data_IF_288093516122
#
_entry.id   IF_288093516122
#
_cell.length_a   1.000
_cell.length_b   1.000
_cell.length_c   1.000
_cell.angle_alpha   90.00
_cell.angle_beta   90.00
_cell.angle_gamma   90.00
#
_symmetry.space_group_name_H-M   'P 1'
#
loop_
_entity.id
_entity.type
_entity.pdbx_description
1 polymer ?
#
# COMPACT_ATOMS: atom_id res chain seq x y z
N UNK A 1 12.47 -5.13 -10.07
CA UNK A 1 10.77 -4.78 -9.86
C UNK A 1 10.07 -3.71 -10.82
N UNK A 2 8.37 -3.72 -11.52
CA UNK A 2 8.05 -3.08 -12.01
C UNK A 2 8.06 -1.46 -11.75
N UNK A 3 8.99 -0.84 -12.60
CA UNK A 3 9.18 0.86 -12.01
C UNK A 3 7.28 1.62 -11.84
N UNK A 4 6.47 0.73 -12.34
CA UNK A 4 5.09 1.31 -12.29
C UNK A 4 4.29 0.63 -10.30
N UNK A 5 5.05 -0.26 -10.38
CA UNK A 5 4.41 -0.59 -8.94
C UNK A 5 4.98 -0.06 -7.76
N UNK A 6 6.29 0.18 -7.96
CA UNK A 6 7.17 0.85 -7.13
C UNK A 6 6.50 2.31 -6.99
N UNK A 7 6.12 3.30 -8.00
CA UNK A 7 5.40 4.49 -8.56
C UNK A 7 4.04 4.56 -7.50
N UNK A 8 3.31 3.76 -7.13
CA UNK A 8 2.28 3.44 -6.24
C UNK A 8 2.22 3.30 -5.26
N UNK A 9 3.02 2.25 -4.67
CA UNK A 9 3.63 2.05 -3.47
C UNK A 9 4.02 3.34 -2.67
N UNK A 10 4.82 4.26 -3.37
CA UNK A 10 5.65 5.19 -2.68
C UNK A 10 4.49 6.18 -2.48
N UNK A 11 4.01 6.24 -3.76
CA UNK A 11 3.00 7.79 -3.58
C UNK A 11 1.42 7.02 -2.69
N UNK A 12 1.40 6.02 -2.43
CA UNK A 12 0.43 5.51 -1.42
C UNK A 12 1.08 5.79 0.42
N UNK A 13 2.73 5.28 0.16
CA UNK A 13 3.10 5.39 1.67
C UNK A 13 3.01 6.98 1.92
N UNK A 14 3.22 7.40 1.20
CA UNK A 14 3.36 9.00 1.30
C UNK A 14 2.52 9.53 2.05
N UNK A 15 1.37 9.20 1.20
CA UNK A 15 -0.26 9.59 1.52
C UNK A 15 -0.05 9.39 3.01
N UNK A 16 -0.48 7.77 3.29
CA UNK A 16 -0.46 7.31 4.44
C UNK A 16 0.47 8.17 5.32
N UNK A 17 1.64 8.21 5.53
CA UNK A 17 2.45 8.52 6.43
C UNK A 17 1.91 10.75 6.70
N UNK A 18 1.81 11.29 5.51
CA UNK A 18 1.26 12.51 5.59
C UNK A 18 -0.71 12.97 5.85
N UNK A 19 -0.95 11.15 6.07
CA UNK A 19 -2.64 11.33 6.69
C UNK A 19 -3.83 11.24 5.40
N UNK A 20 -3.44 11.51 3.84
CA UNK A 20 -4.10 11.95 2.89
C UNK A 20 -4.19 10.82 2.65
N UNK A 21 -5.38 9.80 3.61
CA UNK A 21 -6.17 8.76 3.24
C UNK A 21 -6.86 8.87 1.78
N UNK A 22 -7.33 10.47 2.03
CA UNK A 22 -8.91 10.44 0.92
C UNK A 22 -8.03 10.25 -0.61
N UNK A 23 -7.21 10.97 -1.26
CA UNK A 23 -6.27 10.58 -1.85
C UNK A 23 -6.19 9.10 -2.34
N UNK A 24 -5.70 8.27 -1.78
CA UNK A 24 -5.74 7.25 -1.66
C UNK A 24 -6.69 6.33 -2.29
N UNK A 25 -8.25 6.58 -1.49
CA UNK A 25 -8.97 6.03 -1.66
C UNK A 25 -9.90 6.81 -3.05
N UNK A 26 -9.67 8.11 -3.43
CA UNK A 26 -9.80 8.57 -4.74
C UNK A 26 -9.35 8.67 -5.45
N UNK A 27 -7.67 7.89 -5.49
CA UNK A 27 -6.82 7.55 -6.95
C UNK A 27 -7.36 5.90 -7.16
N UNK A 28 -8.05 5.02 -6.00
CA UNK A 28 -8.48 3.92 -5.86
C UNK A 28 -9.09 3.35 -7.28
N UNK A 29 -9.26 2.23 -8.51
CA UNK A 29 -9.89 2.10 -9.46
C UNK A 29 -11.18 1.59 -9.08
N UNK A 30 -11.55 0.58 -7.40
CA UNK A 30 -12.50 0.10 -6.83
C UNK A 30 -12.40 0.16 -4.87
N UNK A 31 -13.18 1.35 -4.56
CA UNK A 31 -13.19 2.04 -3.69
C UNK A 31 -13.46 0.96 -2.57
N UNK A 32 -12.99 -0.29 -1.81
CA UNK A 32 -13.38 -1.21 -0.86
C UNK A 32 -13.34 -0.62 0.35
N UNK A 33 -12.35 0.14 0.95
CA UNK A 33 -12.82 0.81 2.27
C UNK A 33 -12.89 2.25 2.24
N UNK A 34 -12.82 2.73 2.84
CA UNK A 34 -13.39 4.05 3.63
C UNK A 34 -11.79 4.65 3.77
N UNK A 35 -11.55 6.18 3.57
CA UNK A 35 -10.26 6.70 4.32
C UNK A 35 -10.33 6.69 5.94
N UNK A 36 -11.86 6.75 6.47
CA UNK A 36 -11.95 6.39 8.32
C UNK A 36 -11.15 5.35 8.27
N UNK A 37 -11.59 3.96 7.72
CA UNK A 37 -11.20 2.51 7.93
C UNK A 37 -9.44 2.44 8.26
N UNK A 38 -8.74 2.96 6.99
CA UNK A 38 -7.44 3.24 6.93
C UNK A 38 -7.41 4.11 8.22
N UNK A 39 -7.36 5.22 8.57
CA UNK A 39 -7.18 6.06 9.74
C UNK A 39 -7.21 5.34 10.75
N UNK A 40 -8.38 4.71 10.97
CA UNK A 40 -8.73 4.02 12.32
C UNK A 40 -7.77 2.81 12.32
N UNK A 41 -7.41 2.08 11.47
CA UNK A 41 -6.14 0.90 11.66
C UNK A 41 -4.99 1.49 11.89
N UNK A 42 -4.18 2.77 11.05
CA UNK A 42 -3.08 2.89 11.64
C UNK A 42 -3.08 3.72 13.32
N UNK A 43 -4.12 4.08 13.50
CA UNK A 43 -4.19 4.88 14.51
C UNK A 43 -4.10 3.89 15.63
N UNK A 44 -4.28 2.55 15.55
CA UNK A 44 -4.56 1.68 16.60
C UNK A 44 -3.11 0.94 16.73
N UNK A 45 -2.49 1.36 16.03
CA UNK A 45 -0.86 0.74 15.87
C UNK A 45 0.12 1.33 16.93
N UNK A 46 1.11 1.25 16.79
CA UNK A 46 1.90 1.60 17.94
C UNK A 46 2.95 2.86 17.57
N UNK A 47 2.96 3.85 17.49
CA UNK A 47 4.36 4.56 16.78
C UNK A 47 4.02 5.38 15.95
N UNK A 48 4.83 5.93 15.16
CA UNK A 48 4.22 7.15 14.01
C UNK A 48 5.08 6.33 12.94
N UNK A 49 4.52 6.39 11.58
CA UNK A 49 4.18 5.93 10.55
C UNK A 49 5.55 6.66 9.94
N UNK A 50 6.49 5.84 9.44
CA UNK A 50 7.88 6.69 9.05
C UNK A 50 7.99 5.70 7.11
N UNK A 51 8.83 6.53 6.76
CA UNK A 51 9.18 6.41 5.12
C UNK A 51 10.38 4.70 5.43
N UNK A 52 9.90 3.83 4.30
CA UNK A 52 10.31 2.90 4.27
C UNK A 52 11.94 3.12 3.92
N UNK A 53 13.07 2.27 4.14
CA UNK A 53 14.09 2.59 3.24
C UNK A 53 13.96 2.10 1.83
N UNK A 54 14.61 2.14 0.81
CA UNK A 54 14.80 2.21 -0.68
C UNK A 54 14.38 0.91 -0.55
N UNK A 55 15.37 0.37 0.00
CA UNK A 55 15.36 -1.29 -0.42
C UNK A 55 14.40 -2.11 -0.29
N UNK A 56 13.45 -1.96 0.82
CA UNK A 56 11.96 -2.33 1.06
C UNK A 56 11.22 -2.24 -0.43
N UNK A 57 11.16 -1.38 -1.47
CA UNK A 57 10.79 -1.63 -2.64
C UNK A 57 11.19 -2.34 -4.27
N UNK A 58 12.80 -2.66 -3.45
CA UNK A 58 13.34 -4.62 -4.35
C UNK A 58 12.76 -5.66 -3.87
N UNK A 59 12.55 -5.87 -2.73
CA UNK A 59 11.89 -6.94 -2.36
C UNK A 59 10.29 -7.30 -2.10
N UNK A 60 9.73 -6.97 -2.75
CA UNK A 60 8.35 -6.80 -2.99
C UNK A 60 7.54 -8.56 -2.85
N UNK A 61 6.51 -8.70 -2.00
CA UNK A 61 5.45 -10.03 -2.48
C UNK A 61 5.04 -9.47 -3.39
N UNK A 62 5.28 -10.01 -4.93
CA UNK A 62 4.03 -9.97 -5.69
C UNK A 62 3.45 -10.89 -6.21
N UNK A 63 2.09 -10.88 -6.10
CA UNK A 63 1.39 -12.73 -6.40
C UNK A 63 0.31 -12.16 -7.90
N UNK A 64 0.93 -13.18 -8.76
CA UNK A 64 -0.40 -12.63 -10.22
C UNK A 64 -1.49 -13.32 -9.87
N UNK A 65 -2.78 -12.57 -9.70
CA UNK A 65 -4.25 -13.09 -10.08
C UNK A 65 -4.31 -13.77 -11.59
N UNK A 66 -4.40 -15.89 -10.90
CA UNK A 66 -4.44 -16.11 -12.50
C UNK A 66 -5.99 -15.80 -13.35
N UNK A 67 -5.45 -15.88 -14.41
CA UNK A 67 -6.37 -15.09 -15.64
C UNK A 67 -6.85 -14.11 -15.59
N UNK A 68 -6.16 -12.68 -14.52
CA UNK A 68 -5.76 -11.24 -14.94
C UNK A 68 -4.93 -10.78 -15.17
N UNK A 69 -4.42 -9.80 -15.51
CA UNK A 69 -3.65 -8.49 -15.97
C UNK A 69 -3.33 -7.87 -14.50
N UNK A 70 -3.75 -8.25 -13.11
CA UNK A 70 -3.55 -7.75 -11.68
C UNK A 70 -3.03 -8.55 -11.24
N UNK A 71 -2.31 -7.89 -10.05
CA UNK A 71 -0.50 -8.73 -9.52
C UNK A 71 -1.44 -7.98 -8.02
N UNK A 72 -1.57 -8.94 -6.81
CA UNK A 72 -1.91 -8.60 -5.70
C UNK A 72 -0.23 -8.62 -5.35
N UNK A 73 -0.04 -7.05 -4.59
CA UNK A 73 1.25 -6.76 -3.88
C UNK A 73 1.15 -6.18 -2.35
N UNK A 74 1.78 -7.24 -1.69
CA UNK A 74 2.38 -6.89 0.02
C UNK A 74 3.68 -6.27 -0.08
N UNK A 75 3.23 -5.00 0.51
CA UNK A 75 4.33 -3.94 1.61
C UNK A 75 4.12 -3.72 2.15
N UNK A 76 5.78 -4.27 2.86
CA UNK A 76 5.39 -3.78 4.82
C UNK A 76 5.54 -2.38 5.24
N UNK A 77 4.96 -2.45 6.31
CA UNK A 77 5.13 -1.21 6.58
C UNK A 77 6.09 -0.33 7.69
N UNK A 78 6.23 0.62 7.60
CA UNK A 78 7.46 0.91 8.57
C UNK A 78 6.58 2.48 9.44
N UNK A 79 7.31 1.91 11.10
CA UNK A 79 7.08 3.07 12.13
C UNK A 79 8.29 3.31 13.42
N UNK A 80 8.14 4.10 13.32
CA UNK A 80 9.47 4.88 13.74
C UNK A 80 10.80 4.10 13.61
N UNK A 81 10.91 4.12 12.24
CA UNK A 81 12.19 3.54 11.55
C UNK A 81 12.40 2.53 11.62
N UNK A 82 11.40 1.28 11.73
CA UNK A 82 11.48 0.15 11.80
C UNK A 82 10.68 -0.51 11.33
N UNK A 83 10.82 -2.07 10.76
CA UNK A 83 10.04 -2.61 9.65
C UNK A 83 8.76 -3.05 11.06
N UNK A 84 7.45 -2.66 10.53
CA UNK A 84 6.23 -3.23 11.41
C UNK A 84 5.89 -4.63 10.82
N UNK A 85 4.96 -4.78 11.61
CA UNK A 85 4.00 -6.53 11.50
C UNK A 85 2.74 -5.95 10.55
N UNK A 86 2.86 -4.94 9.99
CA UNK A 86 1.34 -4.30 9.35
C UNK A 86 2.09 -4.36 7.58
N UNK A 87 1.20 -4.72 6.87
CA UNK A 87 1.46 -4.79 5.54
C UNK A 87 0.19 -4.45 4.55
N UNK A 88 0.29 -3.29 3.88
CA UNK A 88 -0.23 -2.82 2.90
C UNK A 88 -0.59 -4.02 1.61
N UNK A 89 -1.95 -4.28 1.34
CA UNK A 89 -2.34 -4.68 0.16
C UNK A 89 -2.71 -3.46 -1.04
N UNK A 90 -2.07 -3.87 -2.08
CA UNK A 90 -2.47 -3.03 -3.40
C UNK A 90 -2.47 -4.59 -4.64
N UNK A 91 -3.97 -4.13 -5.09
CA UNK A 91 -3.72 -4.40 -6.35
C UNK A 91 -3.58 -3.96 -7.26
N UNK A 92 -2.32 -3.92 -8.57
CA UNK A 92 -1.88 -3.51 -9.34
C UNK A 92 -2.06 -3.99 -10.76
N UNK A 93 -3.00 -3.07 -11.44
CA UNK A 93 -3.15 -3.30 -12.96
C UNK A 93 -1.97 -2.37 -13.75
N UNK A 94 -1.11 -3.07 -14.24
CA UNK A 94 -0.36 -2.43 -15.28
C UNK A 94 -0.34 -2.27 -16.76
N UNK A 95 -1.16 -2.81 -16.77
CA UNK A 95 -1.99 -2.97 -18.10
C UNK A 95 -2.97 -1.88 -18.35
N UNK A 96 -3.70 -1.34 -17.55
CA UNK A 96 -4.65 -0.06 -17.37
C UNK A 96 -4.03 0.66 -16.59
N UNK A 97 -2.88 0.90 -16.17
CA UNK A 97 -2.20 1.60 -15.51
C UNK A 97 -2.76 2.65 -14.06
N UNK A 98 -3.34 1.39 -13.43
CA UNK A 98 -4.32 1.50 -11.95
C UNK A 98 -3.97 0.67 -10.82
N UNK A 99 -4.70 1.26 -9.93
CA UNK A 99 -4.56 0.70 -8.49
C UNK A 99 -5.85 0.66 -7.91
N UNK A 100 -5.52 -0.46 -7.00
CA UNK A 100 -7.30 -1.01 -5.93
C UNK A 100 -6.65 -0.95 -4.58
N UNK A 101 -6.23 0.08 -3.93
CA UNK A 101 -6.24 0.08 -2.18
C UNK A 101 -7.08 -1.06 -2.10
N UNK A 102 -6.57 -2.24 -1.21
CA UNK A 102 -7.18 -3.55 -0.75
C UNK A 102 -7.41 -3.44 0.84
N UNK A 103 -6.54 -3.05 1.68
CA UNK A 103 -6.57 -3.43 2.84
C UNK A 103 -5.09 -3.15 3.93
N UNK A 104 -5.02 -3.37 4.98
CA UNK A 104 -3.72 -2.98 5.99
C UNK A 104 -4.16 -4.09 6.69
N UNK A 105 -3.62 -5.20 6.81
CA UNK A 105 -3.31 -5.71 7.93
C UNK A 105 -1.98 -6.67 8.50
N UNK A 106 -1.94 -7.36 9.64
CA UNK A 106 -1.13 -7.96 10.05
C UNK A 106 -1.24 -9.69 9.27
N UNK A 107 -0.05 -9.70 9.33
CA UNK A 107 -0.28 -11.30 8.31
C UNK A 107 -0.39 -12.09 8.87
#
# INVERSE_FOLDING_TARGET
MSYFIRQVLASIVSNLITGNYGAIIEASAVKRCSAEDISHELSTYPGVMTDPPESAYEDLLVIDIDDSTEQLVHFDLWFDGNKADLQLLVLVNETLGNYSFWDILVP
#
